data_IF_993349301182
#
_entry.id   IF_993349301182
#
_cell.length_a   1.000
_cell.length_b   1.000
_cell.length_c   1.000
_cell.angle_alpha   90.00
_cell.angle_beta   90.00
_cell.angle_gamma   90.00
#
_symmetry.space_group_name_H-M   'P 1'
#
loop_
_entity.id
_entity.type
_entity.pdbx_description
1 polymer ?
#
# COMPACT_ATOMS: atom_id res chain seq x y z
N UNK A 1 -55.78 8.47 -8.51
CA UNK A 1 -55.35 7.49 -7.75
C UNK A 1 -53.48 7.35 -7.54
N UNK A 2 -52.88 7.59 -8.46
CA UNK A 2 -51.24 8.13 -8.81
C UNK A 2 -50.51 9.14 -7.67
N UNK A 3 -51.52 10.41 -7.76
CA UNK A 3 -50.93 11.28 -6.36
C UNK A 3 -51.13 10.94 -5.27
N UNK A 4 -52.24 9.64 -4.83
CA UNK A 4 -51.99 9.67 -3.96
C UNK A 4 -51.14 8.47 -3.06
N UNK A 5 -50.78 8.30 -4.25
CA UNK A 5 -49.64 6.84 -3.52
C UNK A 5 -47.89 7.89 -3.75
N UNK A 6 -48.09 8.62 -4.42
CA UNK A 6 -46.79 9.64 -4.51
C UNK A 6 -46.93 10.24 -2.74
N UNK A 7 -47.63 10.59 -2.47
CA UNK A 7 -47.76 11.43 -0.83
C UNK A 7 -47.50 10.69 0.12
N UNK A 8 -48.67 8.72 -0.26
CA UNK A 8 -47.72 7.94 1.10
C UNK A 8 -46.71 7.52 1.08
N UNK A 9 -46.19 7.70 0.12
CA UNK A 9 -44.93 7.04 -0.63
C UNK A 9 -44.10 8.14 0.16
N UNK A 10 -44.13 9.52 0.00
CA UNK A 10 -43.18 10.81 1.02
C UNK A 10 -43.92 10.69 2.07
N UNK A 11 -44.67 10.43 2.74
CA UNK A 11 -45.03 10.61 3.95
C UNK A 11 -44.15 9.39 4.67
N UNK A 12 -44.62 8.21 4.33
CA UNK A 12 -43.95 6.91 4.58
C UNK A 12 -42.44 7.03 4.73
N UNK A 13 -41.69 7.95 3.84
CA UNK A 13 -40.30 7.76 3.67
C UNK A 13 -39.76 9.29 4.73
N UNK A 14 -40.64 9.75 5.17
CA UNK A 14 -40.30 11.18 6.18
C UNK A 14 -40.39 10.23 7.24
N UNK A 15 -41.22 9.46 7.80
CA UNK A 15 -41.95 8.79 8.94
C UNK A 15 -40.50 8.03 9.39
N UNK A 16 -39.85 7.37 8.12
CA UNK A 16 -38.91 6.17 8.41
C UNK A 16 -37.20 7.20 9.20
N UNK A 17 -37.22 8.20 8.23
CA UNK A 17 -36.27 9.01 8.61
C UNK A 17 -35.81 9.82 9.52
N UNK A 18 -37.11 9.93 10.43
CA UNK A 18 -37.43 10.60 11.66
C UNK A 18 -37.32 9.10 12.65
N UNK A 19 -37.93 8.02 12.29
CA UNK A 19 -37.18 6.86 13.48
C UNK A 19 -35.88 6.82 13.60
N UNK A 20 -35.02 7.02 11.80
CA UNK A 20 -33.47 6.32 12.11
C UNK A 20 -32.60 7.35 12.74
N UNK A 21 -33.33 8.57 12.70
CA UNK A 21 -32.58 9.45 13.58
C UNK A 21 -32.86 9.44 15.25
N UNK A 22 -34.13 9.37 15.89
CA UNK A 22 -34.34 8.70 16.55
C UNK A 22 -33.46 7.56 17.36
N UNK A 23 -33.16 6.59 16.80
CA UNK A 23 -32.82 5.17 16.68
C UNK A 23 -31.42 5.66 16.85
N UNK A 24 -30.92 6.26 16.20
CA UNK A 24 -29.03 6.87 16.10
C UNK A 24 -29.17 7.71 17.22
N UNK A 25 -30.08 8.60 17.84
CA UNK A 25 -29.60 9.17 19.01
C UNK A 25 -29.85 8.62 20.22
N UNK A 26 -30.69 7.21 20.08
CA UNK A 26 -31.02 6.73 21.70
C UNK A 26 -29.73 5.50 21.86
N UNK A 27 -29.13 5.24 20.53
CA UNK A 27 -28.20 4.39 20.19
C UNK A 27 -27.03 5.46 21.02
N UNK A 28 -26.63 6.45 20.33
CA UNK A 28 -25.15 7.30 21.40
C UNK A 28 -25.53 7.69 22.25
N UNK A 29 -26.56 7.80 23.06
CA UNK A 29 -27.20 7.88 24.26
C UNK A 29 -26.65 6.39 25.23
N UNK A 30 -27.13 5.57 24.81
CA UNK A 30 -26.96 4.29 25.29
C UNK A 30 -25.58 4.23 25.47
N UNK A 31 -24.57 4.24 24.69
CA UNK A 31 -23.66 4.02 24.41
C UNK A 31 -22.50 5.28 24.97
N UNK A 32 -22.91 6.10 25.37
CA UNK A 32 -22.06 6.87 26.39
C UNK A 32 -21.04 8.14 25.48
N UNK A 33 -21.69 8.17 24.45
CA UNK A 33 -21.18 9.15 23.47
C UNK A 33 -21.62 10.72 23.75
N UNK A 34 -20.98 11.36 24.28
CA UNK A 34 -21.17 12.79 24.72
C UNK A 34 -21.24 13.34 23.42
N UNK A 35 -22.70 14.03 22.93
CA UNK A 35 -22.78 15.10 21.86
C UNK A 35 -22.91 16.04 22.11
N UNK A 36 -21.83 16.77 21.40
CA UNK A 36 -21.68 18.51 21.46
C UNK A 36 -22.85 18.83 22.01
N UNK A 37 -23.00 19.72 23.48
CA UNK A 37 -24.13 20.44 23.94
C UNK A 37 -25.08 21.35 23.09
N UNK A 38 -24.64 21.86 21.56
CA UNK A 38 -25.33 22.77 21.04
C UNK A 38 -25.80 22.02 19.79
N UNK A 39 -25.61 20.75 19.70
CA UNK A 39 -26.49 19.74 18.65
C UNK A 39 -27.93 18.67 19.79
N UNK A 40 -27.40 18.64 20.98
CA UNK A 40 -28.55 18.36 21.88
C UNK A 40 -29.51 19.57 21.59
N UNK A 41 -29.11 20.60 22.26
CA UNK A 41 -29.82 21.62 22.14
C UNK A 41 -31.03 21.56 21.17
N UNK A 42 -30.74 22.00 19.71
CA UNK A 42 -31.48 21.53 18.48
C UNK A 42 -32.21 20.44 18.22
N UNK A 43 -31.66 19.27 18.50
CA UNK A 43 -32.71 17.77 19.02
C UNK A 43 -33.73 18.01 19.63
N UNK A 44 -33.25 18.31 20.58
CA UNK A 44 -34.74 18.72 21.48
C UNK A 44 -35.50 19.63 21.09
N UNK A 45 -35.11 20.77 20.52
CA UNK A 45 -36.46 22.12 20.15
C UNK A 45 -37.36 20.76 18.97
N UNK A 46 -36.16 20.01 18.43
CA UNK A 46 -37.16 18.90 16.98
C UNK A 46 -37.93 18.60 17.46
N UNK A 47 -37.75 18.07 18.66
CA UNK A 47 -38.63 16.94 19.39
C UNK A 47 -39.64 17.87 19.79
N UNK A 48 -39.37 18.63 20.60
CA UNK A 48 -40.81 19.71 20.94
C UNK A 48 -41.89 20.43 20.06
N UNK A 49 -40.94 20.33 18.29
CA UNK A 49 -41.58 20.98 17.62
C UNK A 49 -42.47 19.96 17.08
N UNK A 50 -42.21 18.69 17.06
CA UNK A 50 -42.70 17.65 16.70
C UNK A 50 -43.95 17.42 17.81
N UNK A 51 -44.05 17.04 18.80
CA UNK A 51 -45.06 17.06 19.94
C UNK A 51 -45.89 17.83 19.91
N UNK A 52 -45.49 19.18 19.75
CA UNK A 52 -46.41 20.47 20.42
C UNK A 52 -47.28 20.88 18.22
N UNK A 53 -46.31 20.61 17.34
CA UNK A 53 -46.78 21.18 15.88
C UNK A 53 -48.15 20.15 15.23
N UNK A 54 -49.06 19.91 16.08
CA UNK A 54 -50.21 19.55 15.47
C UNK A 54 -51.44 20.02 15.75
N UNK A 55 -51.21 20.87 16.65
CA UNK A 55 -52.53 22.55 17.31
C UNK A 55 -52.45 23.16 16.93
N UNK A 56 -51.90 24.23 15.77
CA UNK A 56 -52.36 25.08 15.45
C UNK A 56 -52.09 25.12 14.03
N UNK A 57 -53.57 24.74 13.23
CA UNK A 57 -53.92 25.61 12.29
C UNK A 57 -55.14 24.69 11.37
N UNK A 58 -56.17 25.12 11.71
CA UNK A 58 -57.37 24.98 10.80
C UNK A 58 -58.80 24.60 11.50
N UNK A 59 -59.64 25.91 11.56
CA UNK A 59 -61.14 26.19 11.69
C UNK A 59 -61.86 25.77 13.03
N UNK A 60 -61.79 27.44 13.50
CA UNK A 60 -63.33 27.85 14.54
C UNK A 60 -64.21 27.58 13.49
N UNK A 61 -65.11 26.78 14.39
CA UNK A 61 -67.09 27.38 13.46
C UNK A 61 -67.51 26.03 12.84
N UNK A 62 -68.81 25.75 13.69
CA UNK A 62 -69.52 25.14 13.75
C UNK A 62 -70.09 23.83 12.60
N UNK A 63 -70.72 23.14 14.14
CA UNK A 63 -71.68 22.54 13.88
C UNK A 63 -72.15 20.66 13.96
N UNK A 64 -72.81 20.43 15.18
CA UNK A 64 -73.38 18.97 15.43
C UNK A 64 -74.30 19.07 14.43
N UNK A 65 -74.22 17.67 14.09
CA UNK A 65 -75.60 16.76 14.30
C UNK A 65 -75.41 14.97 14.28
N UNK A 66 -76.61 14.56 15.19
CA UNK A 66 -76.55 13.57 15.19
C UNK A 66 -76.59 12.10 15.26
N UNK A 67 -77.00 10.95 15.27
CA UNK A 67 -76.05 9.34 15.01
C UNK A 67 -77.25 8.40 14.60
N UNK A 68 -77.12 7.42 14.06
CA UNK A 68 -78.23 6.08 14.29
C UNK A 68 -77.34 4.90 14.66
N UNK A 69 -77.50 3.84 15.01
CA UNK A 69 -78.07 2.99 15.74
C UNK A 69 -77.80 1.68 14.64
N UNK A 70 -77.17 0.37 14.88
CA UNK A 70 -77.64 -0.87 14.94
C UNK A 70 -78.11 -1.84 13.78
N UNK A 71 -77.66 -2.88 13.77
CA UNK A 71 -77.52 -4.20 12.78
C UNK A 71 -77.02 -5.52 13.38
N UNK A 72 -77.52 -6.18 14.28
CA UNK A 72 -76.85 -7.72 14.51
C UNK A 72 -77.29 -8.47 13.92
N UNK A 73 -76.50 -9.47 13.77
CA UNK A 73 -76.78 -10.98 14.29
C UNK A 73 -75.68 -11.79 13.10
N UNK A 74 -75.61 -12.79 14.01
CA UNK A 74 -75.57 -14.46 13.84
C UNK A 74 -74.59 -14.96 12.60
N UNK A 75 -73.61 -15.88 12.68
CA UNK A 75 -73.40 -16.82 13.48
C UNK A 75 -73.07 -18.10 12.45
N UNK A 76 -72.24 -18.83 13.35
CA UNK A 76 -72.00 -20.73 13.10
C UNK A 76 -70.59 -20.91 12.45
N UNK A 77 -69.93 -21.49 11.87
CA UNK A 77 -69.84 -23.29 12.61
C UNK A 77 -68.12 -23.69 12.54
N UNK A 78 -67.61 -24.08 13.52
CA UNK A 78 -66.70 -25.35 13.57
C UNK A 78 -66.01 -25.73 12.15
N UNK A 79 -64.80 -26.79 12.77
CA UNK A 79 -64.35 -27.51 13.48
C UNK A 79 -62.73 -27.51 13.48
N UNK A 80 -61.90 -27.88 14.47
CA UNK A 80 -60.73 -28.50 14.99
C UNK A 80 -59.88 -29.20 13.67
N UNK A 81 -58.48 -29.01 14.10
CA UNK A 81 -57.49 -30.19 14.58
C UNK A 81 -56.11 -29.51 14.74
N UNK A 82 -55.37 -30.12 15.95
CA UNK A 82 -54.44 -30.31 16.31
C UNK A 82 -53.98 -31.31 16.37
N UNK A 83 -51.99 -32.11 16.64
CA UNK A 83 -51.31 -32.04 17.55
C UNK A 83 -50.03 -31.38 17.47
N UNK A 84 -49.74 -30.62 18.62
CA UNK A 84 -48.95 -30.71 19.03
C UNK A 84 -47.27 -31.02 18.73
N UNK A 85 -46.38 -30.40 18.74
CA UNK A 85 -44.89 -31.00 18.53
C UNK A 85 -44.20 -29.83 19.60
N UNK A 86 -43.32 -30.45 21.06
CA UNK A 86 -42.78 -29.19 21.41
C UNK A 86 -41.04 -29.12 20.65
N UNK A 87 -40.41 -28.08 21.55
CA UNK A 87 -38.94 -27.72 20.98
C UNK A 87 -38.15 -28.40 21.42
N UNK A 88 -37.27 -28.55 20.81
CA UNK A 88 -35.85 -29.27 20.51
C UNK A 88 -34.73 -28.43 21.79
N UNK A 89 -33.29 -29.05 21.92
CA UNK A 89 -32.93 -27.84 22.76
C UNK A 89 -31.72 -26.85 21.89
N UNK A 90 -31.02 -26.04 21.82
CA UNK A 90 -30.22 -25.32 20.92
C UNK A 90 -28.78 -25.66 20.98
N UNK A 91 -28.46 -25.94 19.94
CA UNK A 91 -27.22 -26.50 19.68
C UNK A 91 -26.03 -25.36 20.00
N UNK A 92 -25.03 -25.69 20.49
CA UNK A 92 -24.33 -24.70 20.97
C UNK A 92 -23.09 -24.28 19.14
N UNK A 93 -22.75 -23.30 19.46
CA UNK A 93 -21.45 -23.47 18.30
C UNK A 93 -20.09 -23.56 18.69
N UNK A 94 -19.46 -24.35 17.90
CA UNK A 94 -18.11 -25.04 17.93
C UNK A 94 -17.36 -23.53 17.68
N UNK A 95 -16.60 -23.83 18.89
CA UNK A 95 -15.27 -22.35 18.72
C UNK A 95 -14.51 -23.37 17.66
N UNK A 96 -13.97 -22.78 16.86
CA UNK A 96 -12.07 -23.18 16.26
C UNK A 96 -11.21 -22.58 17.39
N UNK A 97 -10.74 -23.61 17.62
CA UNK A 97 -9.22 -23.47 18.31
C UNK A 97 -8.48 -22.78 17.75
N UNK A 98 -7.85 -21.50 17.83
CA UNK A 98 -6.84 -21.16 17.03
C UNK A 98 -5.23 -22.06 17.84
N UNK A 99 -4.77 -22.54 16.89
CA UNK A 99 -3.67 -22.75 17.55
C UNK A 99 -3.29 -23.76 15.76
N UNK A 100 -2.56 -22.55 14.92
CA UNK A 100 -1.77 -23.23 13.78
C UNK A 100 -0.37 -22.19 13.67
N UNK A 101 0.25 -22.89 14.28
CA UNK A 101 1.50 -22.22 14.37
C UNK A 101 2.38 -22.85 13.28
N UNK A 102 2.77 -21.72 12.07
CA UNK A 102 3.64 -21.70 11.26
C UNK A 102 4.85 -21.83 11.59
N UNK A 103 5.64 -23.01 11.16
CA UNK A 103 7.01 -23.51 12.01
C UNK A 103 7.55 -22.97 9.98
N UNK A 104 8.52 -22.67 9.51
CA UNK A 104 9.56 -21.89 8.04
C UNK A 104 10.93 -23.01 8.30
N UNK A 105 10.60 -24.13 7.08
CA UNK A 105 11.81 -25.32 7.39
C UNK A 105 12.97 -24.29 6.96
N UNK A 106 14.03 -24.45 8.24
CA UNK A 106 15.10 -23.88 8.32
C UNK A 106 16.30 -24.42 7.48
N UNK A 107 16.70 -24.23 6.15
CA UNK A 107 17.63 -24.93 5.29
C UNK A 107 18.44 -25.70 5.65
N UNK A 108 18.94 -26.87 5.20
CA UNK A 108 19.79 -27.88 6.19
C UNK A 108 20.81 -28.15 5.05
N UNK A 109 22.41 -27.26 5.55
CA UNK A 109 23.55 -27.22 4.72
C UNK A 109 24.14 -28.78 5.03
N UNK A 110 24.60 -29.52 3.88
CA UNK A 110 25.23 -31.07 4.67
C UNK A 110 26.45 -30.59 4.88
N UNK A 111 26.66 -31.63 5.53
CA UNK A 111 27.66 -31.60 6.51
C UNK A 111 29.22 -32.22 5.70
N UNK A 112 30.13 -31.46 6.17
CA UNK A 112 31.37 -32.62 6.07
C UNK A 112 31.60 -32.62 7.20
N UNK A 113 31.99 -34.31 7.73
CA UNK A 113 33.11 -34.63 8.33
C UNK A 113 34.66 -34.65 7.54
N UNK A 114 35.53 -34.25 8.70
CA UNK A 114 35.49 -34.20 10.14
C UNK A 114 37.52 -34.63 9.52
N UNK A 115 38.15 -33.51 10.90
CA UNK A 115 39.36 -34.35 11.71
C UNK A 115 39.39 -33.36 12.45
N UNK A 116 39.73 -33.41 13.78
CA UNK A 116 40.27 -32.89 14.45
C UNK A 116 41.57 -32.60 14.91
N UNK A 117 42.72 -32.01 15.10
CA UNK A 117 43.55 -31.64 16.26
C UNK A 117 44.00 -30.75 16.46
N UNK A 118 45.05 -30.48 18.11
CA UNK A 118 45.13 -29.93 19.00
C UNK A 118 45.39 -28.96 19.17
N UNK A 119 45.71 -28.13 19.97
CA UNK A 119 46.31 -26.68 20.93
C UNK A 119 47.45 -27.58 21.59
N UNK A 120 48.74 -26.57 21.30
CA UNK A 120 50.18 -26.85 22.42
C UNK A 120 50.74 -25.86 21.89
N UNK A 121 50.98 -24.64 22.55
CA UNK A 121 52.21 -23.96 23.10
C UNK A 121 53.66 -23.95 22.36
N UNK A 122 54.50 -22.99 22.43
CA UNK A 122 56.13 -22.94 22.78
C UNK A 122 56.43 -21.77 23.63
N UNK A 123 56.99 -22.27 24.74
CA UNK A 123 57.87 -21.21 25.88
C UNK A 123 59.21 -21.16 25.86
N UNK A 124 60.25 -20.87 26.54
CA UNK A 124 61.18 -19.33 26.35
C UNK A 124 62.84 -19.60 26.29
N UNK A 125 63.48 -18.63 25.77
CA UNK A 125 64.12 -17.96 26.49
C UNK A 125 65.24 -17.01 25.84
N UNK A 126 65.87 -15.68 25.92
CA UNK A 126 65.89 -14.96 27.73
C UNK A 126 66.63 -14.04 27.24
N UNK A 127 66.06 -12.72 27.88
CA UNK A 127 67.17 -11.82 28.53
C UNK A 127 67.51 -10.47 27.68
N UNK A 128 67.45 -9.08 27.89
CA UNK A 128 67.13 -8.57 29.27
C UNK A 128 67.08 -6.99 29.31
N UNK A 129 66.90 -6.60 30.52
CA UNK A 129 67.07 -5.13 31.05
C UNK A 129 65.53 -4.08 30.42
N UNK A 130 65.17 -3.68 31.54
CA UNK A 130 64.10 -1.78 31.29
C UNK A 130 64.97 -1.16 32.13
N UNK A 131 64.17 0.45 32.11
CA UNK A 131 62.86 0.33 32.60
C UNK A 131 62.31 1.79 32.17
N UNK A 132 60.91 1.17 33.09
CA UNK A 132 60.05 2.20 33.66
C UNK A 132 59.52 3.62 33.01
N UNK A 133 58.10 3.89 32.88
CA UNK A 133 57.24 4.86 33.33
C UNK A 133 56.18 4.33 32.95
N UNK A 134 55.35 4.13 34.32
CA UNK A 134 53.39 4.60 34.65
C UNK A 134 52.78 5.23 33.84
N UNK A 135 51.37 4.27 33.58
CA UNK A 135 50.08 5.10 33.56
C UNK A 135 49.65 5.50 34.78
N UNK A 136 48.79 6.57 34.48
CA UNK A 136 47.68 6.87 35.57
C UNK A 136 46.17 7.14 34.67
N UNK A 137 45.39 6.71 35.35
CA UNK A 137 43.67 6.57 35.21
C UNK A 137 43.15 8.13 35.56
N UNK A 138 42.15 8.11 34.98
CA UNK A 138 40.69 8.40 35.75
C UNK A 138 40.45 10.34 35.47
N UNK A 139 39.52 10.71 35.19
CA UNK A 139 38.85 12.24 35.50
C UNK A 139 39.75 13.24 35.36
N UNK A 140 40.44 14.04 34.44
CA UNK A 140 40.29 15.14 34.25
C UNK A 140 39.40 16.18 33.37
N UNK A 141 38.26 17.63 34.47
CA UNK A 141 37.30 18.23 33.59
C UNK A 141 38.04 19.13 32.94
N UNK A 142 38.05 18.72 31.38
CA UNK A 142 38.62 20.03 30.71
C UNK A 142 37.75 21.65 30.77
N UNK A 143 38.71 22.43 30.67
CA UNK A 143 38.40 23.26 31.73
C UNK A 143 38.12 24.34 30.12
N UNK A 144 36.83 25.09 29.78
CA UNK A 144 36.10 25.64 28.72
C UNK A 144 37.04 27.12 28.47
N UNK A 145 37.83 27.85 29.22
CA UNK A 145 38.68 29.05 28.81
C UNK A 145 39.95 28.59 28.12
N UNK A 146 40.50 27.54 27.58
CA UNK A 146 41.69 27.35 26.76
C UNK A 146 41.53 26.93 25.52
N UNK A 147 40.31 27.34 24.81
CA UNK A 147 40.19 27.07 23.40
C UNK A 147 41.02 28.29 22.94
N UNK A 148 42.26 28.75 22.05
CA UNK A 148 42.70 29.70 20.93
C UNK A 148 41.92 29.29 19.78
N UNK A 149 41.25 30.85 19.62
CA UNK A 149 40.20 30.50 18.25
C UNK A 149 41.00 30.69 16.95
N UNK A 150 42.55 30.74 16.83
CA UNK A 150 43.30 30.87 15.63
C UNK A 150 44.51 30.37 15.25
N UNK A 151 44.43 28.24 15.31
CA UNK A 151 45.18 27.38 15.08
C UNK A 151 44.55 27.28 13.17
N UNK A 152 45.27 28.36 12.47
CA UNK A 152 45.29 27.90 10.94
C UNK A 152 46.07 26.52 10.47
N UNK A 153 45.09 25.80 10.28
CA UNK A 153 45.90 24.73 9.46
C UNK A 153 45.02 23.70 9.00
N UNK A 154 44.02 24.34 8.21
CA UNK A 154 43.43 23.53 6.54
C UNK A 154 43.03 24.86 6.09
N UNK A 155 44.26 24.89 5.12
CA UNK A 155 44.08 25.56 3.58
C UNK A 155 44.39 24.74 2.31
N UNK A 156 43.50 23.70 2.26
CA UNK A 156 43.91 22.93 1.08
C UNK A 156 42.31 23.45 -0.29
N UNK A 157 42.74 24.17 -0.82
CA UNK A 157 41.85 24.78 -2.48
C UNK A 157 41.28 22.99 -2.83
N UNK A 158 39.84 22.59 -2.45
CA UNK A 158 39.17 22.47 -3.80
C UNK A 158 38.15 22.64 -3.39
N UNK A 159 37.52 23.75 -4.95
CA UNK A 159 36.14 24.23 -4.99
C UNK A 159 35.05 23.64 -5.04
N UNK A 160 34.51 23.09 -3.39
CA UNK A 160 33.44 22.86 -3.21
C UNK A 160 32.22 23.74 -3.50
N UNK A 161 31.57 24.24 -4.18
CA UNK A 161 30.54 25.01 -4.88
C UNK A 161 29.16 24.30 -4.85
N UNK A 162 28.86 24.24 -3.38
CA UNK A 162 27.29 23.45 -2.76
C UNK A 162 26.35 24.80 -3.59
N UNK A 163 25.94 23.89 -4.83
CA UNK A 163 24.66 24.35 -5.42
C UNK A 163 23.84 24.46 -4.39
N UNK A 164 23.19 24.56 -3.74
CA UNK A 164 21.80 25.01 -3.12
C UNK A 164 21.09 26.27 -3.95
N UNK A 165 19.84 26.40 -4.17
CA UNK A 165 18.45 25.54 -3.88
C UNK A 165 17.44 25.53 -5.15
N UNK A 166 16.96 24.65 -5.33
CA UNK A 166 15.63 24.88 -6.05
C UNK A 166 13.85 24.63 -5.18
N UNK A 167 13.55 25.42 -5.40
CA UNK A 167 12.31 25.75 -4.03
C UNK A 167 11.34 24.67 -4.81
N UNK A 168 11.22 23.51 -4.01
CA UNK A 168 9.71 22.54 -4.58
C UNK A 168 10.08 22.42 -3.17
N UNK A 169 8.08 22.10 -2.99
CA UNK A 169 7.49 21.25 -1.54
C UNK A 169 8.62 20.40 -0.86
N UNK A 170 8.39 20.84 0.45
CA UNK A 170 8.88 19.36 1.24
C UNK A 170 8.22 18.30 1.34
N UNK A 171 8.74 17.49 0.74
CA UNK A 171 8.85 16.57 0.77
C UNK A 171 9.88 15.59 1.46
N UNK A 172 9.52 14.63 2.41
CA UNK A 172 10.49 14.04 2.86
C UNK A 172 11.72 13.43 2.18
N UNK A 173 12.79 13.72 2.34
CA UNK A 173 13.83 13.31 1.91
C UNK A 173 14.07 11.27 1.61
N UNK A 174 14.05 11.07 0.58
CA UNK A 174 14.45 9.91 0.29
C UNK A 174 15.95 9.15 -0.11
N UNK A 175 16.84 9.89 0.81
CA UNK A 175 18.38 9.69 0.44
C UNK A 175 18.57 10.57 -0.58
N UNK A 176 20.08 10.99 -0.65
CA UNK A 176 20.90 11.71 -1.51
C UNK A 176 21.81 10.72 -2.12
N UNK A 177 22.45 11.12 -3.02
CA UNK A 177 23.12 10.72 -4.30
C UNK A 177 24.19 11.95 -4.70
N UNK A 178 25.33 11.07 -4.67
CA UNK A 178 26.87 11.42 -4.87
C UNK A 178 27.31 11.00 -6.74
N UNK A 179 27.45 11.91 -7.27
CA UNK A 179 28.14 11.68 -8.93
C UNK A 179 28.78 12.75 -9.20
N UNK A 180 29.60 12.33 -10.25
CA UNK A 180 30.69 13.73 -10.93
C UNK A 180 30.23 13.54 -12.11
N UNK A 181 30.81 14.80 -12.94
CA UNK A 181 30.48 15.51 -14.34
C UNK A 181 31.93 15.45 -14.78
N UNK A 182 32.03 15.36 -15.80
CA UNK A 182 33.36 15.38 -16.69
C UNK A 182 32.99 15.92 -18.43
N UNK A 183 33.11 16.75 -18.89
CA UNK A 183 32.87 16.99 -20.28
C UNK A 183 33.98 17.42 -21.04
N UNK A 184 34.23 16.72 -21.90
CA UNK A 184 35.39 16.47 -23.26
C UNK A 184 34.70 17.47 -24.49
N UNK A 185 35.30 18.90 -24.32
CA UNK A 185 34.49 19.42 -25.52
C UNK A 185 35.20 18.93 -26.90
N UNK A 186 36.17 19.11 -26.92
CA UNK A 186 36.70 18.04 -28.89
C UNK A 186 36.46 16.60 -29.00
N UNK A 187 35.90 16.07 -28.18
CA UNK A 187 34.96 14.86 -28.36
C UNK A 187 33.45 14.42 -28.45
N UNK A 188 33.16 15.73 -27.88
CA UNK A 188 31.22 15.63 -27.57
C UNK A 188 31.00 15.22 -26.58
N UNK A 189 31.69 14.35 -25.56
CA UNK A 189 31.49 13.82 -24.60
C UNK A 189 31.43 13.99 -23.04
N UNK A 190 30.20 13.83 -22.56
CA UNK A 190 29.73 13.92 -21.17
C UNK A 190 30.10 12.54 -20.66
N UNK A 191 30.78 12.71 -19.33
CA UNK A 191 30.87 11.27 -18.40
C UNK A 191 30.35 12.08 -17.16
N UNK A 192 29.14 10.79 -16.76
CA UNK A 192 29.21 11.00 -15.33
C UNK A 192 29.08 9.93 -14.48
N UNK A 193 29.71 9.95 -13.35
CA UNK A 193 30.07 8.91 -12.87
C UNK A 193 29.34 8.83 -11.29
N UNK A 194 28.66 7.89 -11.33
CA UNK A 194 27.99 7.73 -10.06
C UNK A 194 29.18 6.99 -8.88
N UNK A 195 29.08 7.47 -7.80
CA UNK A 195 29.47 7.10 -6.99
C UNK A 195 29.18 6.97 -5.83
N UNK A 196 27.97 7.07 -5.49
CA UNK A 196 27.61 6.50 -3.96
C UNK A 196 26.52 7.18 -3.70
N UNK A 197 25.16 6.52 -3.28
CA UNK A 197 24.34 6.77 -2.62
C UNK A 197 23.85 6.59 -0.74
N UNK A 198 23.40 7.56 -0.23
CA UNK A 198 23.30 7.64 1.18
C UNK A 198 22.02 7.81 2.08
N UNK A 199 21.63 6.95 3.15
CA UNK A 199 20.39 7.41 3.93
C UNK A 199 19.08 7.10 2.94
N UNK A 200 19.24 5.91 1.76
CA UNK A 200 17.47 5.60 1.05
C UNK A 200 16.87 5.08 2.22
N UNK A 201 15.72 5.64 1.73
CA UNK A 201 14.27 4.77 2.44
C UNK A 201 13.95 3.84 2.22
N UNK A 202 14.28 2.77 3.09
CA UNK A 202 14.07 1.40 2.84
C UNK A 202 11.90 0.74 2.14
N UNK A 203 12.01 -0.12 1.88
CA UNK A 203 10.59 -0.24 1.25
C UNK A 203 9.95 -0.94 2.72
N UNK A 204 9.10 -0.38 2.36
CA UNK A 204 7.88 -0.49 3.54
C UNK A 204 8.24 -2.24 3.74
N UNK A 205 8.23 -2.93 5.17
CA UNK A 205 8.36 -4.12 5.83
C UNK A 205 9.71 -5.15 5.00
N UNK A 206 10.98 -4.37 4.46
CA UNK A 206 11.67 -4.93 4.47
C UNK A 206 13.29 -4.43 5.19
N UNK A 207 13.39 -3.44 5.54
CA UNK A 207 14.37 -2.70 5.91
C UNK A 207 15.41 -2.54 5.38
N UNK A 208 15.48 -3.06 4.15
CA UNK A 208 16.43 -2.67 3.17
C UNK A 208 16.33 -2.84 2.08
N UNK A 209 16.94 -2.39 0.92
CA UNK A 209 17.03 -2.11 -0.50
C UNK A 209 18.00 -2.77 -1.34
N UNK A 210 17.57 -3.38 -2.73
CA UNK A 210 18.13 -3.60 -3.95
C UNK A 210 18.67 -2.67 -4.41
N UNK A 211 19.49 -1.22 -4.65
CA UNK A 211 19.25 -0.44 -5.45
C UNK A 211 20.29 -0.40 -6.75
N UNK A 212 19.66 0.39 -7.66
CA UNK A 212 20.21 0.41 -9.08
C UNK A 212 19.95 1.62 -9.55
N UNK A 213 20.83 2.51 -10.14
CA UNK A 213 20.22 3.76 -11.04
C UNK A 213 20.17 3.88 -12.45
N UNK A 214 19.05 3.99 -13.20
CA UNK A 214 18.99 4.46 -14.59
C UNK A 214 19.18 6.12 -14.93
N UNK A 215 20.06 5.82 -15.84
CA UNK A 215 21.18 7.68 -15.89
C UNK A 215 20.49 7.51 -17.75
N UNK A 216 20.10 9.15 -17.49
CA UNK A 216 19.62 10.02 -18.55
C UNK A 216 19.99 11.22 -19.07
N UNK A 217 20.25 11.54 -20.29
CA UNK A 217 20.07 13.15 -20.38
C UNK A 217 19.96 13.67 -21.44
N UNK A 218 18.17 14.87 -20.78
CA UNK A 218 18.00 14.91 -21.82
C UNK A 218 17.69 16.28 -22.04
N UNK A 219 16.91 17.05 -22.76
CA UNK A 219 15.97 16.43 -24.12
C UNK A 219 16.83 15.81 -25.64
N UNK A 220 18.36 15.87 -25.55
CA UNK A 220 19.10 15.44 -26.78
C UNK A 220 19.23 13.83 -26.48
N UNK A 221 19.44 12.93 -25.37
CA UNK A 221 19.51 11.34 -25.69
C UNK A 221 18.18 10.97 -24.98
N UNK A 222 17.69 9.93 -26.18
CA UNK A 222 16.76 9.31 -25.54
C UNK A 222 17.42 8.43 -24.47
N UNK A 223 19.33 7.71 -25.10
CA UNK A 223 19.66 6.66 -24.19
C UNK A 223 19.32 6.95 -22.97
N UNK A 224 18.91 5.60 -22.20
CA UNK A 224 19.29 5.43 -20.83
C UNK A 224 19.69 4.03 -20.30
N UNK A 225 20.94 4.63 -20.02
CA UNK A 225 22.21 3.53 -19.35
C UNK A 225 21.67 3.13 -17.94
N UNK A 226 22.30 1.90 -17.38
CA UNK A 226 21.82 1.51 -16.27
C UNK A 226 23.21 1.08 -15.18
N UNK A 227 22.95 1.36 -14.39
CA UNK A 227 24.02 0.69 -12.86
C UNK A 227 23.58 -0.94 -12.95
N UNK A 228 24.51 -1.29 -12.11
CA UNK A 228 24.51 -2.49 -11.75
C UNK A 228 23.79 -2.48 -10.40
N UNK A 229 22.85 -3.75 -9.98
CA UNK A 229 21.92 -4.04 -8.89
C UNK A 229 23.15 -4.14 -7.90
N UNK A 230 23.21 -3.28 -6.45
CA UNK A 230 23.44 -3.85 -5.41
C UNK A 230 22.45 -4.09 -4.23
N UNK A 231 22.82 -5.19 -3.60
CA UNK A 231 22.09 -6.12 -2.88
C UNK A 231 21.70 -5.55 -1.08
N UNK A 232 21.02 -5.69 -1.22
CA UNK A 232 21.01 -5.60 0.71
C UNK A 232 21.70 -4.59 1.49
N UNK A 233 21.06 -3.09 0.49
CA UNK A 233 22.02 -1.83 1.25
C UNK A 233 20.79 -0.42 0.74
N UNK A 234 20.87 0.17 1.83
CA UNK A 234 20.77 1.68 1.86
C UNK A 234 22.02 2.59 1.40
N UNK A 235 22.81 2.49 1.06
CA UNK A 235 24.11 3.26 1.06
C UNK A 235 25.04 2.28 0.10
N UNK A 236 24.61 2.34 -1.31
CA UNK A 236 24.72 1.69 -2.35
C UNK A 236 26.34 2.39 -2.66
N UNK A 237 27.52 1.58 -3.33
CA UNK A 237 28.69 2.16 -3.79
C UNK A 237 28.64 1.57 -4.85
N UNK A 238 28.09 2.63 -5.64
CA UNK A 238 28.08 2.46 -7.52
C UNK A 238 29.27 2.24 -8.11
N UNK A 239 30.38 3.44 -8.13
CA UNK A 239 31.70 3.86 -8.77
C UNK A 239 31.62 3.20 -10.35
N UNK A 240 30.19 3.73 -11.11
CA UNK A 240 30.49 3.25 -12.52
C UNK A 240 30.23 4.59 -13.24
N UNK A 241 30.84 4.57 -14.50
CA UNK A 241 30.63 5.70 -15.10
C UNK A 241 30.25 5.21 -16.26
N UNK A 242 29.25 6.34 -16.90
CA UNK A 242 28.46 6.50 -17.56
C UNK A 242 28.99 7.51 -18.83
N UNK A 243 28.68 7.30 -20.30
CA UNK A 243 29.13 7.91 -21.26
C UNK A 243 28.01 8.39 -21.95
N UNK A 244 27.95 9.99 -22.58
CA UNK A 244 26.67 10.19 -23.32
C UNK A 244 27.79 11.32 -24.36
N UNK A 245 26.69 11.12 -25.67
CA UNK A 245 27.54 11.91 -26.85
C UNK A 245 26.62 13.10 -26.71
N UNK A 246 27.27 14.09 -26.56
CA UNK A 246 26.66 15.57 -26.41
C UNK A 246 27.63 16.93 -27.59
N UNK A 247 27.16 17.48 -28.36
CA UNK A 247 27.84 18.47 -28.83
C UNK A 247 27.73 19.48 -28.08
N UNK A 248 28.99 20.23 -28.23
CA UNK A 248 29.46 21.30 -27.35
C UNK A 248 28.33 22.39 -27.06
N UNK A 249 27.27 23.19 -27.95
CA UNK A 249 26.46 24.05 -28.42
C UNK A 249 25.38 23.63 -27.80
N UNK A 250 25.12 22.12 -26.78
CA UNK A 250 23.91 21.63 -26.61
C UNK A 250 23.94 21.51 -25.31
N UNK A 251 25.43 21.25 -24.89
CA UNK A 251 25.84 20.67 -23.41
C UNK A 251 24.80 21.16 -22.22
N UNK A 252 24.86 22.59 -22.34
CA UNK A 252 24.24 23.81 -21.39
C UNK A 252 22.38 23.75 -21.36
N UNK A 253 21.99 22.76 -22.35
CA UNK A 253 20.74 23.06 -22.65
C UNK A 253 20.17 21.38 -21.86
N UNK A 254 21.30 20.89 -21.97
CA UNK A 254 21.00 19.32 -21.82
C UNK A 254 20.46 19.23 -19.66
N UNK A 255 19.96 18.82 -19.12
CA UNK A 255 19.71 18.12 -17.92
C UNK A 255 19.70 16.95 -17.25
N UNK A 256 21.21 16.22 -16.75
CA UNK A 256 21.04 14.96 -16.27
C UNK A 256 19.69 14.58 -15.33
N UNK A 257 19.54 13.49 -15.62
CA UNK A 257 18.48 12.69 -14.53
C UNK A 257 18.88 11.11 -14.12
N UNK A 258 18.85 11.35 -12.74
CA UNK A 258 19.43 9.54 -12.50
C UNK A 258 18.23 9.58 -11.08
N UNK A 259 17.80 8.27 -11.77
CA UNK A 259 16.53 7.47 -11.45
C UNK A 259 16.85 6.56 -10.19
N UNK A 260 16.34 6.55 -9.42
CA UNK A 260 16.88 5.15 -8.64
C UNK A 260 15.40 3.95 -8.36
N UNK A 261 16.08 3.05 -8.39
CA UNK A 261 15.34 1.82 -8.28
C UNK A 261 15.59 0.88 -6.96
N UNK A 262 14.14 0.23 -6.59
CA UNK A 262 14.64 -1.02 -5.99
C UNK A 262 14.32 -2.26 -6.63
N UNK A 263 15.75 -3.05 -6.56
CA UNK A 263 15.25 -4.08 -7.62
C UNK A 263 14.59 -5.20 -7.06
N UNK A 264 13.31 -5.71 -7.49
CA UNK A 264 12.33 -7.09 -7.06
C UNK A 264 13.12 -8.26 -7.66
N UNK A 265 13.23 -9.47 -7.61
CA UNK A 265 13.09 -10.55 -8.29
C UNK A 265 11.92 -10.81 -8.44
N UNK A 266 10.71 -10.84 -7.47
CA UNK A 266 9.23 -11.49 -8.29
C UNK A 266 8.44 -10.79 -8.61
N UNK A 267 8.55 -8.84 -8.84
CA UNK A 267 8.15 -8.03 -8.70
C UNK A 267 8.48 -7.16 -10.02
N UNK A 268 7.86 -5.93 -10.07
CA UNK A 268 8.50 -4.72 -11.01
C UNK A 268 9.28 -4.40 -9.86
N UNK A 269 10.55 -3.55 -10.22
CA UNK A 269 11.45 -2.63 -9.84
C UNK A 269 10.52 -1.65 -9.11
N UNK A 270 10.74 -1.10 -7.96
CA UNK A 270 10.24 -0.01 -7.64
C UNK A 270 10.74 1.20 -7.49
N UNK A 271 10.59 2.60 -8.44
CA UNK A 271 11.01 3.91 -7.72
C UNK A 271 11.57 4.45 -7.19
N UNK A 272 12.50 4.41 -6.19
CA UNK A 272 13.01 5.25 -4.69
C UNK A 272 12.46 6.76 -5.19
N UNK A 273 12.94 7.18 -6.30
CA UNK A 273 13.16 8.53 -6.98
C UNK A 273 14.30 9.06 -7.66
N UNK A 274 14.54 10.31 -7.66
CA UNK A 274 14.58 11.03 -8.54
C UNK A 274 15.92 11.92 -8.44
N UNK A 275 17.14 12.10 -8.91
CA UNK A 275 17.70 13.34 -8.88
C UNK A 275 17.92 13.74 -9.97
N UNK A 276 18.13 15.73 -9.88
CA UNK A 276 17.99 16.07 -11.69
C UNK A 276 19.09 17.06 -11.38
N UNK A 277 19.86 17.22 -12.21
CA UNK A 277 20.64 18.27 -12.35
C UNK A 277 20.68 19.66 -13.79
N UNK A 278 20.19 20.46 -13.88
CA UNK A 278 20.39 20.90 -15.55
C UNK A 278 21.81 21.66 -15.30
N UNK A 279 21.97 21.48 -16.57
CA UNK A 279 23.34 21.53 -16.74
C UNK A 279 23.91 23.43 -17.28
N UNK A 280 22.69 23.90 -17.29
CA UNK A 280 22.89 25.67 -18.09
C UNK A 280 23.87 26.42 -16.40
N UNK A 281 23.61 25.80 -15.79
CA UNK A 281 24.50 27.34 -14.74
C UNK A 281 25.83 26.30 -14.03
N UNK A 282 26.32 24.88 -14.66
CA UNK A 282 26.95 24.01 -14.17
C UNK A 282 28.69 24.13 -15.02
N UNK A 283 29.32 24.38 -14.89
CA UNK A 283 31.13 25.02 -14.92
C UNK A 283 31.56 23.57 -15.43
N UNK A 284 31.45 23.57 -16.04
CA UNK A 284 31.90 21.79 -16.69
C UNK A 284 33.19 22.00 -17.64
N UNK A 285 34.35 22.55 -17.01
CA UNK A 285 35.57 23.05 -17.65
C UNK A 285 36.37 21.62 -17.16
N UNK A 286 36.56 21.72 -15.49
CA UNK A 286 36.77 20.90 -14.42
C UNK A 286 35.54 19.45 -14.61
N UNK A 287 36.30 18.63 -13.53
CA UNK A 287 35.61 17.51 -13.19
C UNK A 287 34.31 17.92 -11.46
N UNK A 288 33.43 18.09 -11.78
CA UNK A 288 32.41 18.77 -10.91
C UNK A 288 31.96 17.78 -10.30
N UNK A 289 31.80 17.16 -8.81
CA UNK A 289 31.47 16.16 -8.29
C UNK A 289 30.21 17.08 -7.12
N UNK A 290 28.99 16.36 -7.36
CA UNK A 290 27.64 16.46 -6.40
C UNK A 290 27.04 15.85 -5.74
N UNK A 291 26.74 16.28 -4.39
CA UNK A 291 25.78 15.87 -3.85
C UNK A 291 24.09 16.04 -4.23
N UNK A 292 22.96 15.18 -4.86
CA UNK A 292 21.87 15.62 -5.05
C UNK A 292 21.28 14.66 -3.79
N UNK A 293 20.08 15.20 -4.04
CA UNK A 293 18.63 15.02 -3.28
C UNK A 293 18.14 14.19 -3.83
N UNK A 294 17.65 12.82 -3.23
CA UNK A 294 16.73 12.22 -4.03
C UNK A 294 15.01 12.75 -4.11
N UNK A 295 14.55 13.22 -5.04
CA UNK A 295 13.00 13.34 -4.45
C UNK A 295 11.97 12.29 -5.54
N UNK A 296 10.82 12.74 -4.49
CA UNK A 296 9.95 11.50 -5.26
C UNK A 296 9.51 12.01 -6.36
N UNK A 297 9.16 11.09 -7.45
CA UNK A 297 8.73 11.76 -9.03
C UNK A 297 7.52 11.93 -8.82
N UNK A 298 7.18 13.09 -9.24
CA UNK A 298 5.76 13.61 -8.97
C UNK A 298 4.63 13.08 -10.33
N UNK A 299 3.64 12.74 -9.83
CA UNK A 299 2.83 11.88 -10.64
C UNK A 299 2.44 12.36 -11.67
N UNK A 300 2.35 14.14 -11.89
CA UNK A 300 2.39 14.43 -13.07
C UNK A 300 2.68 15.00 -13.67
N UNK A 301 4.90 14.26 -14.19
CA UNK A 301 5.76 14.41 -15.15
C UNK A 301 5.94 13.26 -15.61
N UNK A 302 5.42 11.88 -14.92
CA UNK A 302 5.13 10.68 -16.17
C UNK A 302 4.43 11.20 -17.49
N UNK A 303 5.43 11.07 -18.47
CA UNK A 303 5.08 11.36 -19.64
C UNK A 303 3.84 10.06 -20.26
N UNK A 304 2.75 10.61 -20.38
CA UNK A 304 1.75 9.47 -21.07
C UNK A 304 2.69 9.48 -22.32
N UNK A 305 3.62 8.18 -22.56
CA UNK A 305 3.85 7.39 -23.74
C UNK A 305 4.87 6.53 -22.95
N UNK A 306 3.86 4.96 -23.28
CA UNK A 306 4.31 3.67 -23.50
C UNK A 306 4.38 2.93 -21.71
N UNK A 307 3.74 3.65 -20.41
CA UNK A 307 4.24 2.72 -19.25
C UNK A 307 2.40 2.75 -18.69
N UNK A 308 1.99 1.77 -18.95
CA UNK A 308 0.64 1.41 -18.25
C UNK A 308 0.46 1.66 -16.91
N UNK A 309 -0.75 2.41 -16.42
CA UNK A 309 -0.97 2.86 -15.44
C UNK A 309 -0.62 1.90 -14.07
N UNK A 310 0.34 2.79 -13.13
CA UNK A 310 0.37 1.64 -11.68
C UNK A 310 -0.84 1.68 -11.28
N UNK A 311 -1.50 0.67 -11.11
CA UNK A 311 -2.58 0.34 -10.83
C UNK A 311 -2.50 -0.42 -9.48
N UNK A 312 -1.34 -1.04 -9.04
CA UNK A 312 -0.77 -1.49 -8.19
C UNK A 312 -0.79 -2.98 -8.20
N UNK A 313 -0.01 -3.37 -7.17
CA UNK A 313 -0.03 -5.05 -6.76
C UNK A 313 -0.90 -6.15 -5.89
N UNK A 314 -1.34 -6.68 -6.40
CA UNK A 314 -2.11 -8.44 -5.42
C UNK A 314 -1.08 -9.20 -5.06
N UNK A 315 -1.51 -9.61 -3.75
CA UNK A 315 -0.56 -10.93 -3.55
C UNK A 315 -2.08 -11.69 -2.76
N UNK A 316 -2.17 -12.78 -3.50
CA UNK A 316 -2.69 -14.11 -3.43
C UNK A 316 -2.34 -15.28 -3.36
N UNK A 317 -2.53 -16.36 -2.83
CA UNK A 317 -2.30 -18.10 -2.44
C UNK A 317 -3.61 -18.92 -3.06
N UNK A 318 -3.19 -19.74 -4.09
CA UNK A 318 -4.17 -20.68 -4.52
C UNK A 318 -3.54 -21.56 -3.94
N UNK A 319 -4.64 -22.78 -3.46
CA UNK A 319 -4.48 -24.26 -3.16
C UNK A 319 -5.78 -25.14 -4.11
N UNK A 320 -5.84 -26.24 -4.87
CA UNK A 320 -6.55 -26.97 -5.47
C UNK A 320 -6.74 -28.04 -4.41
N UNK A 321 -7.85 -28.56 -3.88
CA UNK A 321 -7.84 -30.38 -3.46
C UNK A 321 -8.35 -31.04 -4.38
N UNK A 322 -8.25 -32.06 -5.32
CA UNK A 322 -8.61 -32.47 -6.30
C UNK A 322 -9.59 -33.85 -5.61
N UNK A 323 -9.52 -34.27 -4.35
CA UNK A 323 -10.32 -35.03 -3.92
C UNK A 323 -11.17 -34.40 -3.07
N UNK A 324 -11.48 -33.39 -3.19
CA UNK A 324 -12.57 -32.82 -2.55
C UNK A 324 -13.15 -31.26 -3.20
N UNK A 325 -12.63 -31.58 -4.54
CA UNK A 325 -12.85 -30.92 -5.96
C UNK A 325 -13.25 -29.30 -5.33
N UNK A 326 -12.13 -28.72 -4.56
CA UNK A 326 -12.19 -27.65 -4.01
C UNK A 326 -10.83 -26.55 -4.13
N UNK A 327 -11.15 -25.61 -4.76
CA UNK A 327 -10.01 -24.48 -4.64
C UNK A 327 -10.52 -23.53 -3.62
N UNK A 328 -9.30 -23.26 -3.06
CA UNK A 328 -9.42 -22.22 -1.82
C UNK A 328 -8.31 -20.93 -2.45
N UNK A 329 -9.04 -20.02 -2.15
CA UNK A 329 -8.39 -18.48 -3.17
C UNK A 329 -7.69 -17.89 -1.68
N UNK A 330 -6.65 -17.75 -0.88
CA UNK A 330 -6.49 -16.59 -0.13
C UNK A 330 -6.12 -15.33 -0.59
N UNK A 331 -6.93 -14.25 -0.16
CA UNK A 331 -6.36 -12.84 -0.22
C UNK A 331 -5.54 -12.59 0.77
N UNK A 332 -3.95 -12.23 0.64
CA UNK A 332 -3.15 -11.44 1.55
C UNK A 332 -3.61 -10.25 1.58
N UNK A 333 -2.30 -9.22 0.64
CA UNK A 333 -2.45 -8.54 0.65
C UNK A 333 -2.81 -7.42 -0.39
N UNK A 334 -2.77 -6.12 -0.56
CA UNK A 334 -2.27 -5.72 -2.10
C UNK A 334 -1.38 -4.25 -1.73
N UNK A 335 -0.90 -3.72 -2.61
CA UNK A 335 0.14 -2.60 -2.34
C UNK A 335 0.13 -1.61 -3.44
N UNK A 336 0.58 -0.52 -3.23
CA UNK A 336 0.57 0.63 -4.03
C UNK A 336 -0.77 0.84 -5.22
N UNK A 337 -2.03 0.73 -4.04
CA UNK A 337 -3.28 0.57 -4.95
C UNK A 337 -3.38 2.10 -5.39
N UNK A 338 -3.66 2.23 -6.86
CA UNK A 338 -4.35 4.10 -7.28
C UNK A 338 -5.69 4.24 -5.95
N UNK A 339 -5.07 5.99 -5.27
CA UNK A 339 -5.66 6.46 -4.66
C UNK A 339 -7.14 7.19 -5.02
N UNK A 340 -8.66 7.19 -4.65
CA UNK A 340 -9.26 8.18 -4.71
C UNK A 340 -9.82 9.17 -4.21
N UNK A 341 -10.19 8.82 -2.91
CA UNK A 341 -10.32 9.76 -1.60
C UNK A 341 -8.82 10.23 -1.80
N UNK A 342 -9.38 11.55 -1.42
CA UNK A 342 -8.62 12.79 -0.45
C UNK A 342 -8.91 12.54 0.69
N UNK A 343 -8.42 12.14 1.62
CA UNK A 343 -8.87 12.76 3.16
C UNK A 343 -7.75 13.04 3.92
N UNK A 344 -7.85 14.68 4.85
CA UNK A 344 -7.13 15.17 5.63
C UNK A 344 -5.65 15.35 5.05
N UNK A 345 -5.60 16.34 3.38
CA UNK A 345 -4.69 15.87 2.58
C UNK A 345 -3.47 14.29 2.12
N UNK A 346 -4.51 13.45 3.19
CA UNK A 346 -3.58 11.92 2.38
C UNK A 346 -4.40 11.31 1.03
N UNK A 347 -3.77 10.89 0.19
CA UNK A 347 -4.50 10.23 -1.09
C UNK A 347 -4.86 8.77 -0.59
N UNK A 348 -6.07 8.13 -0.49
CA UNK A 348 -6.48 6.96 0.22
C UNK A 348 -7.68 6.17 -0.52
N UNK A 349 -7.94 4.80 -0.21
CA UNK A 349 -9.15 4.28 -0.97
C UNK A 349 -9.65 3.48 0.15
N UNK A 350 -10.84 2.81 0.01
CA UNK A 350 -11.64 1.67 0.37
C UNK A 350 -11.49 0.35 -0.28
N UNK A 351 -10.29 -0.25 -0.51
CA UNK A 351 -10.46 -1.38 -1.02
C UNK A 351 -10.78 -2.57 -0.31
N UNK A 352 -12.22 -3.47 -1.63
CA UNK A 352 -12.44 -5.06 -1.13
C UNK A 352 -11.69 -5.54 -2.50
N UNK A 353 -11.70 -6.82 -2.66
CA UNK A 353 -11.10 -7.76 -3.62
C UNK A 353 -12.48 -8.51 -3.92
N UNK A 354 -13.09 -8.99 -5.17
CA UNK A 354 -13.87 -9.70 -5.71
C UNK A 354 -13.29 -10.38 -5.97
N UNK A 355 -13.27 -12.01 -6.12
CA UNK A 355 -13.03 -13.26 -7.34
C UNK A 355 -13.94 -13.69 -7.94
N UNK A 356 -14.14 -13.31 -8.98
CA UNK A 356 -15.13 -14.12 -9.91
C UNK A 356 -14.00 -15.55 -10.46
N UNK A 357 -14.99 -16.23 -10.60
CA UNK A 357 -14.76 -17.45 -11.18
C UNK A 357 -15.72 -17.69 -13.14
N UNK A 358 -14.66 -17.69 -14.10
CA UNK A 358 -15.45 -18.10 -15.02
C UNK A 358 -14.75 -18.95 -15.52
N UNK A 359 -15.96 -19.92 -16.88
CA UNK A 359 -15.54 -21.14 -16.86
C UNK A 359 -16.05 -20.72 -18.55
N UNK A 360 -14.94 -20.76 -19.50
CA UNK A 360 -14.81 -20.14 -20.68
C UNK A 360 -15.51 -18.59 -20.85
N UNK A 361 -16.68 -18.24 -21.06
CA UNK A 361 -17.15 -17.11 -20.96
C UNK A 361 -18.29 -16.76 -19.89
N UNK A 362 -18.41 -17.73 -19.19
CA UNK A 362 -19.97 -18.01 -18.43
C UNK A 362 -19.54 -17.38 -16.69
N UNK A 363 -19.58 -16.74 -16.36
CA UNK A 363 -19.32 -16.30 -14.80
C UNK A 363 -19.81 -17.48 -14.25
N UNK A 364 -19.28 -18.54 -13.17
CA UNK A 364 -20.12 -19.39 -12.37
C UNK A 364 -20.23 -19.00 -10.94
N UNK A 365 -18.97 -18.24 -10.20
CA UNK A 365 -19.14 -18.00 -8.88
C UNK A 365 -18.88 -16.81 -8.71
N UNK A 366 -18.65 -16.15 -7.32
CA UNK A 366 -18.23 -14.93 -7.24
C UNK A 366 -18.50 -14.72 -5.80
N UNK A 367 -17.05 -14.28 -5.39
CA UNK A 367 -17.20 -14.24 -3.98
C UNK A 367 -16.32 -12.28 -3.79
N UNK A 368 -15.84 -11.99 -2.36
CA UNK A 368 -15.81 -10.91 -2.39
C UNK A 368 -14.97 -10.97 -0.81
N UNK A 369 -14.11 -10.24 -0.43
CA UNK A 369 -13.36 -9.89 0.55
C UNK A 369 -14.07 -9.01 1.55
N UNK A 370 -13.81 -8.50 2.96
CA UNK A 370 -13.74 -7.60 3.72
C UNK A 370 -13.48 -6.11 2.62
N UNK A 371 -14.15 -5.19 3.32
CA UNK A 371 -13.42 -3.91 3.13
C UNK A 371 -12.38 -3.30 3.29
N UNK A 372 -11.67 -2.81 3.34
CA UNK A 372 -10.66 -2.19 4.30
C UNK A 372 -10.62 -0.78 4.13
N UNK A 373 -10.89 0.12 5.29
CA UNK A 373 -10.97 1.68 4.97
C UNK A 373 -9.53 2.35 5.00
N UNK A 374 -9.79 3.45 4.22
CA UNK A 374 -8.55 4.54 4.33
C UNK A 374 -7.05 3.90 3.86
N UNK A 375 -6.59 2.96 2.96
CA UNK A 375 -6.04 2.75 2.71
C UNK A 375 -5.45 2.32 1.39
N UNK A 376 -4.08 2.35 0.87
CA UNK A 376 -4.08 1.85 -0.40
C UNK A 376 -2.27 0.80 -0.47
N UNK A 377 -2.59 0.10 0.61
CA UNK A 377 -1.68 -0.84 1.41
C UNK A 377 -2.84 -1.82 1.72
N UNK A 378 -3.57 -2.34 1.81
CA UNK A 378 -4.66 -3.44 2.44
C UNK A 378 -4.31 -4.61 2.26
N UNK A 379 -4.27 -4.95 3.86
CA UNK A 379 -3.99 -6.36 4.79
C UNK A 379 -5.33 -7.16 4.36
N UNK A 380 -5.84 -8.32 3.80
CA UNK A 380 -6.93 -8.90 3.99
C UNK A 380 -6.73 -10.08 4.80
N UNK A 381 -5.74 -10.90 4.52
CA UNK A 381 -5.62 -12.69 5.12
C UNK A 381 -7.26 -13.02 5.06
N UNK A 382 -8.14 -13.45 4.01
CA UNK A 382 -8.82 -13.78 3.41
C UNK A 382 -8.67 -15.26 3.15
N UNK A 383 -9.86 -16.27 3.40
CA UNK A 383 -9.85 -17.31 2.59
C UNK A 383 -11.26 -17.17 1.63
N UNK A 384 -10.88 -17.16 0.57
CA UNK A 384 -12.20 -17.74 -0.31
C UNK A 384 -11.93 -19.02 -0.92
N UNK A 385 -13.38 -20.06 -0.42
CA UNK A 385 -13.13 -21.23 -0.85
C UNK A 385 -14.27 -21.52 -2.00
N UNK A 386 -13.94 -22.22 -3.24
CA UNK A 386 -14.80 -22.23 -4.32
C UNK A 386 -14.92 -24.24 -4.67
N UNK A 387 -16.15 -24.80 -4.72
CA UNK A 387 -16.64 -25.57 -5.14
C UNK A 387 -16.22 -26.17 -6.58
N UNK A 388 -15.48 -26.48 -7.32
CA UNK A 388 -14.81 -26.74 -8.52
C UNK A 388 -14.05 -27.74 -8.75
N UNK A 389 -15.46 -28.28 -9.77
CA UNK A 389 -14.77 -30.00 -10.65
C UNK A 389 -13.85 -30.10 -11.15
N UNK A 390 -12.86 -30.92 -10.98
CA UNK A 390 -11.46 -31.27 -11.71
C UNK A 390 -11.44 -30.93 -13.21
N UNK A 391 -12.11 -31.60 -13.87
CA UNK A 391 -12.20 -31.18 -15.24
C UNK A 391 -12.79 -29.95 -16.23
N UNK A 392 -13.19 -29.24 -14.95
CA UNK A 392 -13.32 -27.57 -15.36
C UNK A 392 -12.08 -26.63 -15.14
N UNK A 393 -11.26 -27.38 -14.86
CA UNK A 393 -9.58 -26.06 -14.34
C UNK A 393 -8.91 -26.21 -15.79
N UNK A 394 -9.33 -26.98 -16.90
CA UNK A 394 -8.86 -26.50 -18.38
C UNK A 394 -9.22 -25.09 -18.55
N UNK A 395 -10.82 -24.74 -18.43
CA UNK A 395 -10.91 -23.62 -19.02
C UNK A 395 -11.56 -22.54 -17.96
N UNK A 396 -11.20 -22.84 -16.71
CA UNK A 396 -11.36 -21.55 -15.33
C UNK A 396 -10.35 -20.59 -15.80
N UNK A 397 -11.17 -19.44 -15.51
CA UNK A 397 -10.47 -18.56 -15.71
C UNK A 397 -11.26 -17.83 -14.01
N UNK A 398 -10.03 -17.34 -13.32
CA UNK A 398 -10.14 -16.39 -12.13
C UNK A 398 -9.81 -14.73 -12.14
N UNK A 399 -11.01 -14.08 -12.03
CA UNK A 399 -11.07 -12.61 -11.97
C UNK A 399 -10.57 -12.31 -10.56
N UNK A 400 -9.68 -11.75 -10.46
CA UNK A 400 -9.95 -10.50 -8.49
C UNK A 400 -10.11 -9.26 -9.61
N UNK A 401 -10.79 -8.56 -9.04
CA UNK A 401 -11.15 -7.21 -9.08
C UNK A 401 -10.76 -6.40 -7.93
N UNK A 402 -9.99 -5.37 -7.98
CA UNK A 402 -10.04 -4.81 -6.86
C UNK A 402 -11.01 -3.53 -6.87
N UNK A 403 -11.49 -3.14 -5.88
CA UNK A 403 -12.66 -2.19 -5.97
C UNK A 403 -12.90 -1.24 -5.00
N UNK A 404 -12.50 0.02 -4.71
CA UNK A 404 -12.95 1.11 -4.22
C UNK A 404 -14.24 1.26 -3.76
N UNK A 405 -14.94 0.92 -2.38
CA UNK A 405 -16.33 0.93 -2.04
C UNK A 405 -16.63 2.53 -1.51
N UNK A 406 -17.82 2.91 -2.27
CA UNK A 406 -18.10 4.70 -1.93
C UNK A 406 -19.13 3.98 -1.15
N UNK A 407 -19.27 4.92 0.21
CA UNK A 407 -20.44 5.15 1.11
C UNK A 407 -21.86 5.52 0.42
N UNK A 408 -21.08 6.66 -0.72
CA UNK A 408 -22.23 7.40 -1.26
C UNK A 408 -21.93 7.42 -3.09
N UNK A 409 -22.68 6.58 -3.67
CA UNK A 409 -22.54 6.49 -5.08
C UNK A 409 -21.91 5.48 -5.90
N UNK A 410 -21.36 5.11 -7.05
CA UNK A 410 -21.09 4.01 -7.68
C UNK A 410 -19.68 3.55 -6.53
N UNK A 411 -19.28 2.29 -6.70
CA UNK A 411 -18.21 1.74 -6.85
C UNK A 411 -17.21 1.89 -7.95
N UNK A 412 -15.84 2.22 -7.83
CA UNK A 412 -15.02 2.24 -8.77
C UNK A 412 -13.97 0.96 -8.62
N UNK A 413 -13.90 0.27 -10.02
CA UNK A 413 -12.79 -0.56 -10.28
C UNK A 413 -11.22 0.06 -10.07
N UNK A 414 -10.41 -0.07 -9.31
CA UNK A 414 -9.03 -0.13 -9.69
C UNK A 414 -8.25 -0.66 -10.03
N UNK A 415 -8.64 -1.87 -10.27
CA UNK A 415 -7.49 -2.23 -10.96
C UNK A 415 -8.14 -4.06 -11.24
N UNK A 416 -7.54 -5.01 -11.90
CA UNK A 416 -7.58 -6.41 -11.67
C UNK A 416 -6.51 -7.21 -12.23
N UNK A 417 -6.43 -8.33 -11.86
CA UNK A 417 -5.86 -9.92 -12.18
C UNK A 417 -6.46 -10.60 -12.77
N UNK A 418 -5.79 -11.50 -13.89
CA UNK A 418 -6.15 -12.67 -14.09
C UNK A 418 -5.24 -13.74 -14.32
N UNK A 419 -6.17 -14.86 -14.04
CA UNK A 419 -4.85 -16.15 -13.92
C UNK A 419 -6.37 -17.28 -14.54
N UNK A 420 -5.40 -17.74 -15.55
CA UNK A 420 -5.65 -19.50 -16.05
C UNK A 420 -5.16 -20.52 -16.47
N UNK A 421 -5.29 -21.36 -17.33
CA UNK A 421 -4.86 -22.17 -18.31
C UNK A 421 -4.16 -21.50 -19.18
N UNK A 422 -5.07 -20.44 -20.03
CA UNK A 422 -4.58 -20.11 -20.77
C UNK A 422 -3.84 -18.01 -21.19
N UNK A 423 -3.84 -17.78 -19.37
CA UNK A 423 -2.38 -16.92 -19.41
C UNK A 423 -1.61 -16.97 -19.56
N UNK A 424 -0.30 -16.04 -19.53
CA UNK A 424 0.82 -16.03 -20.04
C UNK A 424 1.83 -15.80 -18.85
N UNK A 425 3.53 -15.96 -18.82
CA UNK A 425 4.21 -15.43 -18.12
C UNK A 425 3.75 -15.73 -16.16
N UNK A 426 3.77 -15.21 -15.91
CA UNK A 426 3.76 -15.50 -13.98
C UNK A 426 2.72 -15.55 -13.46
N UNK A 427 1.45 -15.20 -14.14
CA UNK A 427 0.10 -15.96 -14.19
C UNK A 427 -0.08 -17.09 -14.53
N UNK A 428 0.53 -17.62 -15.47
CA UNK A 428 0.37 -19.15 -16.09
C UNK A 428 1.31 -19.85 -14.91
N UNK A 429 2.72 -19.65 -14.98
CA UNK A 429 3.65 -19.96 -13.68
C UNK A 429 2.75 -20.53 -12.34
N UNK A 430 1.90 -19.52 -11.89
CA UNK A 430 1.45 -19.43 -10.50
C UNK A 430 0.26 -20.89 -10.78
N UNK A 431 -0.07 -20.86 -11.95
CA UNK A 431 -1.64 -21.67 -12.10
C UNK A 431 -0.74 -22.89 -12.41
N UNK A 432 0.05 -23.22 -13.40
CA UNK A 432 0.61 -24.39 -12.93
C UNK A 432 1.32 -24.82 -11.69
N UNK A 433 1.71 -24.30 -10.90
CA UNK A 433 2.56 -24.37 -9.96
C UNK A 433 0.98 -24.61 -8.70
N UNK A 434 -0.24 -23.97 -8.70
CA UNK A 434 -1.13 -24.65 -8.43
C UNK A 434 -1.53 -26.21 -8.69
N UNK A 435 -1.46 -26.22 -9.61
CA UNK A 435 -2.39 -27.70 -9.97
C UNK A 435 -1.29 -28.80 -9.80
N UNK A 436 0.24 -28.49 -9.46
CA UNK A 436 1.21 -29.92 -9.84
C UNK A 436 1.16 -29.53 -8.00
N UNK A 437 1.27 -28.77 -6.98
CA UNK A 437 1.56 -28.25 -5.81
C UNK A 437 -0.05 -29.03 -5.06
N UNK A 438 0.43 -29.43 -3.91
CA UNK A 438 -0.24 -30.23 -3.43
C UNK A 438 -0.40 -29.16 -2.07
N UNK A 439 0.19 -28.13 -1.96
CA UNK A 439 0.67 -27.17 -0.59
C UNK A 439 0.15 -25.64 -1.66
N UNK A 440 -0.72 -25.06 -0.61
CA UNK A 440 -0.60 -23.55 -1.08
C UNK A 440 0.45 -22.78 -1.63
N UNK A 441 0.47 -22.36 -2.87
CA UNK A 441 1.41 -21.69 -3.76
C UNK A 441 1.11 -20.01 -3.61
N UNK A 442 1.55 -19.42 -3.42
CA UNK A 442 1.08 -17.51 -3.41
C UNK A 442 2.51 -16.71 -3.99
N UNK A 443 2.02 -15.82 -4.70
CA UNK A 443 2.69 -14.81 -5.27
C UNK A 443 2.06 -13.50 -5.81
N UNK A 444 2.85 -12.37 -6.24
CA UNK A 444 2.18 -11.30 -6.60
C UNK A 444 2.20 -11.32 -8.02
N UNK A 445 1.19 -10.52 -8.39
CA UNK A 445 0.07 -10.24 -9.30
C UNK A 445 0.14 -8.92 -9.65
N UNK A 446 0.46 -8.07 -11.11
CA UNK A 446 0.67 -6.98 -11.54
C UNK A 446 -1.33 -6.67 -11.46
N UNK A 447 -2.02 -5.68 -11.53
CA UNK A 447 -2.89 -4.73 -11.66
C UNK A 447 -2.95 -4.26 -13.20
N UNK A 448 -3.88 -4.73 -13.89
CA UNK A 448 -4.07 -4.25 -15.30
C UNK A 448 -5.70 -3.65 -15.40
N UNK A 449 -5.79 -2.87 -16.33
CA UNK A 449 -7.32 -2.62 -16.62
C UNK A 449 -8.17 -3.25 -17.02
#
# INVERSE_FOLDING_TARGET
MQMYLLGVVIALGVVLCIVMVIAAYLFCRHWGFKLDPAKEERYNDFLNRVQHGGQDSVAMGLKKAAPRRVGQRNGSRLKASDPNVSPGPPVSPVVLNSNYSFTIPKATSPGFQGDSFTLEKPQPAVGALSPTSKTPSMMARLDPAQLDPSAHMYKENHTVRKLSADAGVPGPSLGIINFSLKYNPEMGLLTIRLIQARDLQPREFSGTADPYCKISVVPHSNKTLQSKVHRKTLCPEFKESFVFEIPEPDIHRQTARIQLFDFDQFSRDECIGTAVLALTNVDLSEKVEVWKEIKAVPVAHRRQSDEAPELGDIMFSLAYLPSAERLTVVILKARNLKAIKLLEDRRTSDPYIKVSIFCNTKRLKKKKTSTKHNTVHPVFNEALVFNVVQESLRHLTLEFQIIHENRIGQNEVLGRAVLGPDSQGEELAHWNDMISSSKPVARWHRLIT
#
